data_IF_869791763952
#
_entry.id   IF_869791763952
#
_cell.length_a   1.000
_cell.length_b   1.000
_cell.length_c   1.000
_cell.angle_alpha   90.00
_cell.angle_beta   90.00
_cell.angle_gamma   90.00
#
_symmetry.space_group_name_H-M   'P 1'
#
loop_
_entity.id
_entity.type
_entity.pdbx_description
1 polymer ?
#
# COMPACT_ATOMS: atom_id res chain seq x y z
N UNK A 1 -25.81 36.90 24.17
CA UNK A 1 -26.31 35.86 23.77
C UNK A 1 -25.10 34.81 22.92
N UNK A 2 -25.17 34.24 24.52
CA UNK A 2 -23.60 33.14 24.18
C UNK A 2 -24.71 31.86 23.46
N UNK A 3 -24.65 31.47 22.09
CA UNK A 3 -25.47 30.50 21.71
C UNK A 3 -24.70 28.98 22.47
N UNK A 4 -25.62 28.24 23.51
CA UNK A 4 -25.36 26.83 24.14
C UNK A 4 -24.60 26.22 23.01
N UNK A 5 -23.67 26.01 22.89
CA UNK A 5 -22.61 25.26 22.38
C UNK A 5 -23.22 23.96 22.40
N UNK A 6 -24.14 23.46 21.58
CA UNK A 6 -25.16 22.06 21.62
C UNK A 6 -24.31 21.27 21.33
N UNK A 7 -23.77 20.16 22.57
CA UNK A 7 -22.90 18.99 22.53
C UNK A 7 -23.34 18.57 21.36
N UNK A 8 -21.80 18.52 20.28
CA UNK A 8 -21.35 17.77 19.19
C UNK A 8 -21.32 16.77 19.52
N UNK A 9 -22.66 15.85 18.70
CA UNK A 9 -22.49 14.17 19.07
C UNK A 9 -21.12 13.59 18.53
N UNK A 10 -20.51 12.77 19.10
CA UNK A 10 -19.09 12.03 18.87
C UNK A 10 -19.07 11.92 17.30
N UNK A 11 -18.03 12.17 16.66
CA UNK A 11 -17.46 11.65 15.59
C UNK A 11 -16.53 10.39 15.77
N UNK A 12 -16.22 9.13 15.25
CA UNK A 12 -15.68 8.66 15.21
C UNK A 12 -14.89 8.35 14.25
N UNK A 13 -13.01 8.99 15.10
CA UNK A 13 -12.24 9.33 14.14
C UNK A 13 -11.21 8.21 13.98
N UNK A 14 -10.62 7.69 12.75
CA UNK A 14 -9.66 6.10 12.61
C UNK A 14 -9.30 6.59 11.57
N UNK A 15 -8.22 5.58 11.11
CA UNK A 15 -7.04 5.42 10.71
C UNK A 15 -7.78 4.32 9.82
N UNK A 16 -7.67 3.63 8.60
CA UNK A 16 -7.78 2.70 7.71
C UNK A 16 -6.72 2.84 6.22
N UNK A 17 -5.67 1.88 6.54
CA UNK A 17 -4.64 1.16 5.33
C UNK A 17 -4.69 0.36 4.04
N UNK A 18 -4.81 0.61 3.48
CA UNK A 18 -4.68 -0.54 2.60
C UNK A 18 -3.10 -0.55 1.99
N UNK A 19 -3.03 -2.22 2.94
CA UNK A 19 -1.57 -2.32 2.35
C UNK A 19 -1.22 -3.55 1.02
N UNK A 20 -0.79 -2.97 -0.33
CA UNK A 20 -0.52 -4.05 -1.00
C UNK A 20 0.61 -4.54 -1.02
N UNK A 21 0.81 -5.95 -1.72
CA UNK A 21 2.23 -6.95 -1.68
C UNK A 21 1.75 -7.39 -2.71
N UNK A 22 2.73 -8.39 -3.40
CA UNK A 22 2.92 -8.90 -4.94
C UNK A 22 3.24 -10.11 -4.51
N UNK A 23 2.48 -11.43 -4.80
CA UNK A 23 2.74 -12.84 -4.59
C UNK A 23 2.56 -13.52 -5.42
N UNK A 24 3.80 -14.25 -6.23
CA UNK A 24 3.67 -14.77 -7.68
C UNK A 24 3.61 -13.85 -8.68
N UNK A 25 3.54 -12.62 -8.77
CA UNK A 25 2.99 -11.50 -9.92
C UNK A 25 1.60 -11.16 -9.31
N UNK A 26 0.78 -11.37 -8.82
CA UNK A 26 -0.44 -11.13 -8.66
C UNK A 26 -0.43 -10.10 -7.61
N UNK A 27 -0.87 -8.89 -7.55
CA UNK A 27 -1.37 -7.69 -6.56
C UNK A 27 -2.15 -8.76 -5.33
N UNK A 28 -2.13 -8.66 -4.16
CA UNK A 28 -2.59 -8.88 -3.22
C UNK A 28 -2.81 -7.86 -1.87
N UNK A 29 -3.87 -7.74 -1.44
CA UNK A 29 -3.96 -6.65 0.20
C UNK A 29 -4.12 -7.33 0.71
N UNK A 30 -3.25 -7.14 2.25
CA UNK A 30 -3.60 -7.54 3.40
C UNK A 30 -4.41 -7.42 4.16
N UNK A 31 -5.39 -8.57 4.26
CA UNK A 31 -6.60 -8.04 5.34
C UNK A 31 -6.29 -8.68 6.66
N UNK A 32 -6.84 -7.81 7.75
CA UNK A 32 -6.88 -8.44 9.39
C UNK A 32 -8.14 -8.99 9.66
N UNK A 33 -8.02 -10.15 10.69
CA UNK A 33 -9.48 -10.15 10.88
C UNK A 33 -10.12 -9.62 12.32
N UNK A 34 -11.53 -9.04 12.23
CA UNK A 34 -11.27 -8.09 13.04
C UNK A 34 -11.91 -8.86 14.07
N UNK A 35 -11.29 -8.59 15.60
CA UNK A 35 -11.80 -8.86 16.64
C UNK A 35 -12.72 -8.36 17.83
N UNK A 36 -12.95 -7.12 17.11
CA UNK A 36 -14.41 -6.65 17.71
C UNK A 36 -15.53 -6.36 17.04
N UNK A 37 -16.63 -6.25 17.64
CA UNK A 37 -17.78 -5.42 16.53
C UNK A 37 -17.78 -4.06 16.69
N UNK A 38 -18.53 -3.58 15.43
CA UNK A 38 -19.11 -4.26 15.13
C UNK A 38 -18.61 -5.18 13.98
N UNK A 39 -19.17 -6.33 12.80
CA UNK A 39 -18.06 -7.13 12.29
C UNK A 39 -17.19 -7.55 12.81
N UNK A 40 -16.99 -8.29 14.04
CA UNK A 40 -16.21 -9.43 14.26
C UNK A 40 -16.60 -10.79 14.06
N UNK A 41 -14.82 -10.63 13.74
CA UNK A 41 -14.61 -12.35 12.91
C UNK A 41 -14.49 -11.75 11.29
N UNK A 42 -15.01 -10.95 11.06
CA UNK A 42 -14.80 -10.60 9.51
C UNK A 42 -13.48 -9.89 9.47
N UNK A 43 -13.10 -10.31 7.95
CA UNK A 43 -11.68 -10.11 7.52
C UNK A 43 -12.13 -8.64 6.82
N UNK A 44 -10.99 -7.63 7.20
CA UNK A 44 -11.14 -6.05 7.13
C UNK A 44 -9.47 -5.45 6.66
N UNK A 45 -9.50 -4.55 6.16
CA UNK A 45 -8.29 -3.68 6.11
C UNK A 45 -7.63 -2.95 7.77
N UNK A 46 -6.34 -3.27 7.84
CA UNK A 46 -5.70 -2.79 9.36
C UNK A 46 -6.50 -1.37 9.27
N UNK A 47 -6.79 -1.33 10.48
CA UNK A 47 -7.60 0.20 10.99
C UNK A 47 -7.77 0.19 12.21
N UNK A 48 -8.04 1.53 12.91
CA UNK A 48 -7.76 2.16 14.04
C UNK A 48 -8.28 3.10 14.50
N UNK A 49 -8.77 3.84 15.74
CA UNK A 49 -8.73 4.51 16.40
C UNK A 49 -7.62 5.61 16.40
N UNK A 50 -7.38 6.90 16.14
CA UNK A 50 -6.36 7.95 16.66
C UNK A 50 -6.69 7.67 17.98
N UNK A 51 -5.49 7.50 18.74
CA UNK A 51 -5.13 7.36 19.89
C UNK A 51 -5.01 9.04 20.33
N UNK A 52 -5.69 9.82 20.55
CA UNK A 52 -5.15 11.55 20.44
C UNK A 52 -4.08 11.91 21.58
N UNK A 53 -4.33 11.23 22.86
CA UNK A 53 -3.09 11.47 23.65
C UNK A 53 -1.58 11.04 23.07
N UNK A 54 -1.59 9.99 22.58
CA UNK A 54 -0.40 8.80 22.21
C UNK A 54 0.59 9.28 20.89
N UNK A 55 -0.50 9.24 19.74
CA UNK A 55 -0.58 9.59 18.00
C UNK A 55 -0.36 11.30 17.90
N UNK A 56 1.41 11.15 17.54
CA UNK A 56 1.46 12.33 17.03
C UNK A 56 0.78 13.36 16.18
N UNK A 57 0.31 12.24 14.97
CA UNK A 57 -0.49 12.63 13.88
C UNK A 57 -1.15 11.20 13.51
N UNK A 58 -2.53 11.89 12.36
CA UNK A 58 -2.67 10.34 11.31
C UNK A 58 -1.84 9.55 10.86
N UNK A 59 -0.48 9.69 10.64
CA UNK A 59 0.15 9.35 9.71
C UNK A 59 1.00 8.24 10.75
N UNK A 60 1.53 8.58 12.17
CA UNK A 60 1.68 7.91 12.98
C UNK A 60 1.03 7.17 14.18
N UNK A 61 -0.56 7.59 13.61
CA UNK A 61 -1.90 6.39 13.92
C UNK A 61 -1.44 4.78 13.31
N UNK A 62 -1.64 5.77 11.84
CA UNK A 62 -1.90 4.49 10.58
C UNK A 62 -0.07 3.52 10.97
N UNK A 63 0.88 3.93 11.15
CA UNK A 63 2.27 3.81 11.50
C UNK A 63 1.89 2.70 12.78
N UNK A 64 1.11 2.92 13.27
CA UNK A 64 0.99 2.32 14.81
C UNK A 64 -0.10 1.37 14.43
N UNK A 65 -0.92 0.72 13.81
CA UNK A 65 -1.87 0.36 13.36
C UNK A 65 -1.21 -1.06 12.18
N UNK A 66 -0.29 -0.45 11.71
CA UNK A 66 0.73 -1.58 10.61
C UNK A 66 1.31 -2.58 11.54
N UNK A 67 1.87 -1.93 12.55
CA UNK A 67 2.95 -2.49 13.77
C UNK A 67 1.95 -3.33 14.61
N UNK A 68 0.96 -2.97 14.92
CA UNK A 68 0.47 -3.77 16.12
C UNK A 68 -0.50 -5.03 15.37
N UNK A 69 -1.52 -4.74 13.92
CA UNK A 69 -2.62 -5.41 13.50
C UNK A 69 -1.54 -6.34 12.61
N UNK A 70 -1.09 -5.56 11.77
CA UNK A 70 -0.10 -6.56 10.49
C UNK A 70 0.90 -6.70 11.09
N UNK A 71 1.52 -6.21 12.26
CA UNK A 71 3.10 -6.60 12.27
C UNK A 71 4.65 -6.64 10.95
N UNK A 72 3.36 -5.39 10.51
CA UNK A 72 4.63 -4.37 9.30
C UNK A 72 5.27 -3.50 9.77
N UNK A 73 6.25 -3.23 9.48
CA UNK A 73 7.57 -2.41 9.95
C UNK A 73 7.97 -2.38 8.00
N UNK A 74 8.52 -0.93 8.33
CA UNK A 74 9.03 -0.47 7.11
C UNK A 74 8.56 -0.29 5.50
N UNK A 75 7.24 -0.15 5.86
CA UNK A 75 6.66 -0.10 4.32
C UNK A 75 6.67 1.16 4.13
N UNK A 76 6.23 1.30 2.74
CA UNK A 76 5.94 2.71 2.02
C UNK A 76 4.52 2.98 2.45
N UNK A 77 4.56 4.32 2.95
CA UNK A 77 3.17 4.23 3.17
C UNK A 77 2.71 6.08 3.45
N UNK A 78 1.95 6.21 2.70
CA UNK A 78 1.14 7.38 1.97
C UNK A 78 0.00 7.85 2.29
N UNK A 79 -0.15 8.67 2.35
CA UNK A 79 -2.23 9.23 2.90
C UNK A 79 -2.38 8.80 1.28
N UNK A 80 -3.73 8.65 1.73
CA UNK A 80 -4.98 8.15 0.36
C UNK A 80 -5.67 9.28 0.01
N UNK A 81 -6.65 9.39 1.07
CA UNK A 81 -7.90 10.64 0.83
C UNK A 81 -8.67 10.21 2.30
N UNK A 82 -9.35 11.07 2.77
CA UNK A 82 -11.19 11.05 3.76
C UNK A 82 -11.81 10.69 3.42
N UNK A 83 -12.17 9.56 4.14
CA UNK A 83 -13.67 9.03 3.94
C UNK A 83 -14.60 9.59 5.22
N UNK A 84 -15.47 10.65 4.96
CA UNK A 84 -16.76 10.43 5.74
C UNK A 84 -18.15 10.68 5.87
N UNK A 85 -18.76 10.75 7.09
CA UNK A 85 -20.65 10.55 6.20
C UNK A 85 -20.82 9.76 7.60
N UNK A 86 -22.22 9.52 7.81
CA UNK A 86 -23.19 8.82 8.50
C UNK A 86 -23.30 7.06 8.13
N UNK A 87 -22.91 6.74 7.25
CA UNK A 87 -23.44 5.25 6.65
C UNK A 87 -22.09 4.51 6.50
N UNK A 88 -21.00 5.21 6.77
CA UNK A 88 -19.96 4.37 6.58
C UNK A 88 -19.58 3.60 7.77
N UNK A 89 -20.16 3.88 8.55
CA UNK A 89 -19.80 2.94 10.22
C UNK A 89 -21.31 2.88 10.81
N UNK A 90 -21.54 1.51 11.25
CA UNK A 90 -22.78 1.69 11.78
C UNK A 90 -23.27 2.49 12.81
N UNK A 91 -21.92 2.97 13.61
CA UNK A 91 -22.19 3.21 15.73
C UNK A 91 -22.47 4.72 15.06
N UNK A 92 -22.28 5.10 13.69
CA UNK A 92 -22.65 6.83 13.14
C UNK A 92 -21.66 7.71 12.79
N UNK A 93 -21.94 9.16 12.76
CA UNK A 93 -20.98 9.74 12.16
C UNK A 93 -19.57 9.43 12.49
N UNK A 94 -18.46 9.14 10.84
CA UNK A 94 -17.30 9.15 11.56
C UNK A 94 -16.09 9.83 10.87
N UNK A 95 -15.26 9.51 10.48
CA UNK A 95 -14.26 10.01 9.78
C UNK A 95 -12.76 9.40 9.67
N UNK A 96 -12.39 9.00 8.69
CA UNK A 96 -11.61 7.74 8.19
C UNK A 96 -10.30 8.45 7.18
N UNK A 97 -9.50 8.64 7.88
CA UNK A 97 -8.14 9.32 7.14
C UNK A 97 -7.15 7.67 6.83
N UNK A 98 -7.16 7.83 5.66
CA UNK A 98 -7.04 6.21 4.94
C UNK A 98 -5.84 6.46 4.44
N UNK A 99 -4.88 5.69 4.77
CA UNK A 99 -3.53 5.60 3.56
C UNK A 99 -3.39 4.68 3.13
N UNK A 100 -2.28 4.31 2.29
CA UNK A 100 -2.02 3.40 1.27
C UNK A 100 -0.23 3.26 1.78
N UNK A 101 -0.34 1.67 1.70
CA UNK A 101 0.96 1.07 2.26
C UNK A 101 1.52 0.05 0.76
N UNK A 102 2.52 -0.09 0.35
CA UNK A 102 3.54 -0.97 -0.26
C UNK A 102 4.45 -1.59 0.71
N UNK A 103 4.86 -2.73 0.01
CA UNK A 103 5.46 -3.76 1.13
C UNK A 103 6.07 -5.21 0.26
N UNK A 104 7.37 -5.41 0.35
CA UNK A 104 7.49 -6.96 -0.13
C UNK A 104 7.04 -7.84 0.38
N UNK A 105 6.82 -9.26 -0.10
CA UNK A 105 6.40 -9.89 0.73
C UNK A 105 7.25 -10.67 1.91
N UNK A 106 8.33 -10.81 1.34
CA UNK A 106 9.58 -11.17 2.35
C UNK A 106 9.56 -10.26 3.50
N UNK A 107 8.78 -8.93 3.48
CA UNK A 107 9.13 -8.35 5.11
C UNK A 107 7.41 -8.22 5.72
N UNK A 108 6.28 -9.28 5.32
CA UNK A 108 5.09 -9.71 5.75
C UNK A 108 5.69 -10.72 6.84
N UNK A 109 5.18 -11.20 8.12
CA UNK A 109 5.29 -11.85 8.79
C UNK A 109 4.79 -13.13 8.59
N UNK A 110 5.26 -14.05 8.29
CA UNK A 110 4.89 -15.50 7.98
C UNK A 110 4.11 -15.97 8.83
N UNK A 111 3.05 -16.55 8.31
CA UNK A 111 1.99 -17.53 8.53
C UNK A 111 1.66 -16.75 10.61
N UNK A 112 1.11 -15.65 10.35
CA UNK A 112 1.08 -14.87 11.40
C UNK A 112 -0.99 -14.86 11.16
N UNK A 113 -1.30 -15.43 12.46
CA UNK A 113 -2.91 -16.04 12.76
C UNK A 113 -3.76 -14.65 12.45
N UNK A 114 -4.66 -14.35 12.38
CA UNK A 114 -5.68 -13.27 12.40
C UNK A 114 -5.04 -12.37 10.75
N UNK A 115 -4.23 -12.35 9.92
CA UNK A 115 -3.73 -11.76 8.83
C UNK A 115 -3.78 -12.40 7.83
N UNK A 116 -4.41 -12.38 6.57
CA UNK A 116 -4.77 -12.83 4.99
C UNK A 116 -4.27 -11.89 3.87
N UNK A 117 -3.59 -12.89 3.18
CA UNK A 117 -2.77 -12.31 1.76
C UNK A 117 -4.37 -12.66 0.62
N UNK A 118 -5.13 -11.76 0.31
CA UNK A 118 -6.14 -11.70 -0.81
C UNK A 118 -5.94 -11.42 -1.91
N UNK A 119 -6.14 -11.85 -3.42
CA UNK A 119 -5.81 -11.53 -4.41
C UNK A 119 -7.31 -10.23 -4.49
N UNK A 120 -6.28 -8.82 -4.89
CA UNK A 120 -7.55 -7.40 -5.03
C UNK A 120 -8.64 -7.86 -5.51
N UNK A 121 -8.69 -9.14 -6.98
CA UNK A 121 -9.88 -8.87 -8.05
C UNK A 121 -10.76 -10.36 -6.89
N UNK A 122 -9.82 -10.85 -6.01
CA UNK A 122 -11.19 -11.85 -5.10
C UNK A 122 -11.32 -11.18 -3.68
N UNK A 123 -11.38 -10.66 -3.39
CA UNK A 123 -11.30 -9.79 -2.02
C UNK A 123 -12.94 -10.29 -1.40
N UNK A 124 -13.77 -10.39 -2.16
CA UNK A 124 -14.89 -10.73 -1.88
C UNK A 124 -15.99 -9.20 -1.07
N UNK A 125 -16.90 -9.67 -0.40
CA UNK A 125 -17.34 -8.23 0.93
C UNK A 125 -16.76 -7.89 2.04
N UNK A 126 -16.46 -6.60 2.06
CA UNK A 126 -15.60 -6.30 3.18
C UNK A 126 -16.61 -5.34 3.75
N UNK A 127 -16.20 -4.97 5.06
CA UNK A 127 -17.13 -4.33 5.73
C UNK A 127 -17.21 -3.02 5.91
N UNK A 128 -18.23 -2.19 6.25
CA UNK A 128 -17.70 -0.86 6.63
C UNK A 128 -18.10 -0.27 4.79
N UNK A 129 -17.18 1.02 4.50
CA UNK A 129 -16.91 1.20 3.47
C UNK A 129 -15.58 0.86 2.40
N UNK A 130 -14.81 -0.22 3.56
CA UNK A 130 -13.15 -0.80 3.05
C UNK A 130 -12.59 -1.36 1.56
N UNK A 131 -13.99 -1.29 0.87
CA UNK A 131 -14.61 -1.73 -0.72
C UNK A 131 -14.14 -0.61 -1.63
N UNK A 132 -14.60 0.44 -1.21
CA UNK A 132 -14.02 1.73 -2.09
C UNK A 132 -12.89 2.34 -1.18
N UNK A 133 -12.47 2.26 -0.11
CA UNK A 133 -11.05 2.72 -0.25
C UNK A 133 -10.09 1.88 -0.57
N UNK A 134 -10.27 0.59 -0.75
CA UNK A 134 -9.04 -0.24 -1.89
C UNK A 134 -9.08 0.13 -3.26
N UNK A 135 -11.01 0.07 -3.49
CA UNK A 135 -11.13 0.82 -5.12
C UNK A 135 -9.97 2.10 -5.67
N UNK A 136 -10.18 3.41 -4.45
CA UNK A 136 -9.21 4.72 -4.27
C UNK A 136 -7.65 4.22 -4.01
N UNK A 137 -7.13 3.41 -3.48
CA UNK A 137 -5.88 2.71 -3.79
C UNK A 137 -5.29 2.30 -4.70
N UNK A 138 -6.46 1.49 -5.20
CA UNK A 138 -5.73 0.56 -6.68
C UNK A 138 -5.56 2.17 -8.02
N UNK A 139 -6.36 2.67 -7.51
CA UNK A 139 -6.66 3.66 -8.48
C UNK A 139 -5.33 4.66 -7.97
N UNK A 140 -5.22 5.15 -7.37
CA UNK A 140 -3.87 5.78 -6.93
C UNK A 140 -2.46 4.81 -6.85
N UNK A 141 -2.57 3.97 -6.98
CA UNK A 141 -1.25 3.31 -7.08
C UNK A 141 -1.22 2.98 -8.76
N UNK A 142 -2.33 2.84 -9.39
CA UNK A 142 -1.86 2.63 -11.44
C UNK A 142 -1.75 3.84 -11.50
N UNK A 143 -2.69 5.21 -11.19
CA UNK A 143 -1.69 6.60 -11.94
C UNK A 143 -0.46 6.82 -11.37
N UNK A 144 -0.54 6.58 -9.97
CA UNK A 144 1.36 7.21 -9.56
C UNK A 144 2.17 6.03 -10.18
N UNK A 145 2.41 4.74 -10.48
CA UNK A 145 2.46 3.88 -11.48
C UNK A 145 3.00 4.21 -12.88
N UNK A 146 2.19 5.51 -13.18
CA UNK A 146 2.53 5.33 -14.60
C UNK A 146 3.71 6.37 -14.67
N UNK A 147 3.90 7.41 -13.61
CA UNK A 147 4.66 8.64 -14.26
C UNK A 147 5.63 8.52 -12.47
N UNK A 148 5.51 7.76 -11.74
CA UNK A 148 6.79 7.57 -10.58
C UNK A 148 7.07 6.10 -10.52
N UNK A 149 8.40 5.81 -9.94
CA UNK A 149 9.05 4.85 -8.98
C UNK A 149 8.12 4.24 -7.95
N UNK A 150 6.96 4.85 -7.84
CA UNK A 150 6.22 3.57 -6.34
C UNK A 150 5.98 2.32 -6.78
N UNK A 151 6.06 1.86 -7.79
CA UNK A 151 6.21 0.20 -7.66
C UNK A 151 7.34 -0.54 -6.89
N UNK A 152 8.60 -0.04 -7.06
CA UNK A 152 10.08 -0.60 -6.49
C UNK A 152 9.53 -0.58 -4.83
N UNK A 153 8.63 0.16 -4.56
CA UNK A 153 8.43 -0.52 -3.11
C UNK A 153 7.25 -2.11 -2.76
N UNK A 154 7.73 -2.57 -3.92
CA UNK A 154 7.15 -3.98 -3.53
C UNK A 154 8.30 -5.11 -3.30
N UNK A 155 9.64 -4.45 -3.68
CA UNK A 155 10.78 -5.37 -3.42
C UNK A 155 11.71 -5.06 -2.03
N UNK A 156 12.33 -5.96 -2.11
CA UNK A 156 13.52 -5.86 -0.87
C UNK A 156 14.57 -5.16 -0.84
N UNK A 157 15.62 -6.02 -1.28
CA UNK A 157 16.93 -5.16 -1.41
C UNK A 157 17.39 -4.73 -2.80
N UNK A 158 17.26 -5.60 -3.63
CA UNK A 158 17.48 -5.69 -5.22
C UNK A 158 16.87 -6.67 -5.79
N UNK A 159 16.50 -6.25 -7.14
CA UNK A 159 16.14 -7.06 -8.11
C UNK A 159 16.44 -6.59 -9.65
N UNK A 160 15.79 -7.22 -10.27
CA UNK A 160 16.21 -6.96 -11.50
C UNK A 160 15.57 -6.11 -12.78
N UNK A 161 15.60 -5.83 -13.70
CA UNK A 161 14.53 -4.89 -14.55
C UNK A 161 13.70 -5.59 -15.31
N UNK A 162 13.81 -7.22 -15.57
CA UNK A 162 12.28 -7.70 -16.10
C UNK A 162 11.10 -8.14 -14.92
N UNK A 163 11.81 -8.20 -13.73
CA UNK A 163 10.88 -8.68 -12.24
C UNK A 163 10.52 -7.00 -12.39
N UNK A 164 11.00 -6.25 -12.34
CA UNK A 164 10.72 -4.36 -11.99
C UNK A 164 9.12 -4.69 -13.25
N UNK A 165 9.70 -5.13 -14.46
CA UNK A 165 8.70 -4.71 -15.39
C UNK A 165 7.42 -5.42 -15.14
N UNK A 166 7.26 -6.60 -15.20
CA UNK A 166 6.25 -7.26 -14.21
C UNK A 166 5.62 -6.61 -13.02
N UNK A 167 5.98 -5.97 -12.60
CA UNK A 167 5.26 -5.60 -11.02
C UNK A 167 4.25 -4.56 -11.62
N UNK A 168 4.82 -3.54 -12.60
CA UNK A 168 4.61 -2.46 -13.30
C UNK A 168 3.36 -3.07 -13.93
N UNK A 169 3.54 -4.31 -14.79
CA UNK A 169 1.94 -5.13 -15.52
C UNK A 169 1.39 -5.06 -14.98
N UNK A 170 2.09 -5.99 -13.40
CA UNK A 170 0.37 -6.58 -13.06
C UNK A 170 0.02 -5.43 -12.17
N UNK A 171 0.47 -4.49 -11.97
CA UNK A 171 -0.09 -2.98 -11.36
C UNK A 171 -1.16 -2.33 -12.36
N UNK A 172 -0.52 -2.30 -13.09
CA UNK A 172 -1.17 -1.87 -14.35
C UNK A 172 -2.92 -2.58 -15.60
N UNK A 173 -2.20 -3.66 -14.93
CA UNK A 173 -3.05 -4.97 -15.79
C UNK A 173 -2.76 -5.20 -17.70
N UNK A 174 -2.40 -4.31 -18.06
CA UNK A 174 -1.50 -4.54 -19.28
C UNK A 174 0.20 -4.67 -19.57
N UNK A 175 0.50 -5.41 -20.42
CA UNK A 175 1.50 -5.67 -21.08
C UNK A 175 2.75 -4.20 -21.34
N UNK A 176 3.75 -4.22 -20.94
CA UNK A 176 4.56 -2.96 -21.22
C UNK A 176 5.51 -3.34 -22.27
N UNK A 177 5.44 -2.03 -23.48
CA UNK A 177 6.51 -2.18 -23.91
C UNK A 177 8.34 -2.02 -23.63
N UNK A 178 8.87 -3.13 -23.65
CA UNK A 178 10.21 -2.95 -23.11
C UNK A 178 11.24 -1.72 -23.58
N UNK A 179 11.48 -1.56 -24.76
CA UNK A 179 11.92 -0.23 -24.86
C UNK A 179 11.45 0.92 -23.78
N UNK A 180 10.22 1.60 -24.12
CA UNK A 180 9.63 2.60 -23.12
C UNK A 180 9.51 2.10 -22.06
N UNK A 181 10.00 1.42 -21.23
CA UNK A 181 9.59 1.06 -19.28
C UNK A 181 11.28 1.41 -19.73
N UNK A 182 12.08 0.97 -20.59
CA UNK A 182 13.77 0.86 -19.79
C UNK A 182 13.83 2.33 -19.78
N UNK A 183 13.65 3.09 -21.38
CA UNK A 183 13.56 4.66 -21.28
C UNK A 183 13.40 5.34 -19.95
N UNK A 184 12.14 4.91 -19.25
CA UNK A 184 11.49 5.59 -18.27
C UNK A 184 12.18 5.11 -16.96
N UNK A 185 12.67 4.03 -16.81
CA UNK A 185 13.79 4.01 -15.88
C UNK A 185 14.75 4.53 -15.95
N UNK A 186 15.31 4.35 -16.86
CA UNK A 186 17.05 5.56 -16.99
C UNK A 186 16.43 6.99 -17.21
N UNK A 187 15.19 7.42 -17.15
CA UNK A 187 14.80 9.16 -17.00
C UNK A 187 14.59 8.88 -15.26
N UNK A 188 14.28 7.95 -14.78
CA UNK A 188 13.83 8.10 -13.52
C UNK A 188 14.80 8.51 -12.39
N UNK A 189 16.11 7.88 -13.68
CA UNK A 189 17.32 8.07 -12.56
C UNK A 189 17.89 7.08 -11.29
N UNK A 190 17.05 6.40 -10.78
CA UNK A 190 16.47 5.88 -9.31
C UNK A 190 16.96 4.45 -9.07
N UNK A 191 17.55 3.81 -10.26
CA UNK A 191 18.29 2.37 -10.05
C UNK A 191 19.87 2.71 -10.21
N UNK A 192 20.35 2.01 -9.57
CA UNK A 192 22.07 1.68 -9.88
C UNK A 192 22.16 0.18 -9.81
N UNK A 193 23.41 -0.43 -10.67
CA UNK A 193 23.26 -1.67 -10.50
C UNK A 193 24.11 -2.23 -9.02
N UNK A 194 23.54 -3.59 -8.51
CA UNK A 194 24.89 -4.28 -7.75
C UNK A 194 25.83 -4.97 -8.14
N UNK A 195 27.00 -4.64 -8.19
CA UNK A 195 27.81 -4.62 -8.61
C UNK A 195 28.29 -6.20 -8.56
N UNK A 196 28.99 -7.03 -9.32
CA UNK A 196 28.86 -8.28 -9.49
C UNK A 196 27.73 -9.17 -9.41
N UNK A 197 26.57 -8.57 -9.31
CA UNK A 197 25.29 -9.26 -8.78
C UNK A 197 24.40 -9.48 -9.95
N UNK A 198 24.25 -10.79 -10.50
CA UNK A 198 23.78 -11.58 -11.63
C UNK A 198 22.26 -12.53 -10.98
N UNK A 199 21.62 -12.22 -11.66
CA UNK A 199 20.42 -13.06 -11.00
C UNK A 199 20.78 -14.16 -11.98
N UNK A 200 20.91 -15.57 -11.66
CA UNK A 200 21.34 -16.43 -12.82
C UNK A 200 20.00 -17.14 -13.37
N UNK A 201 19.83 -16.58 -14.41
CA UNK A 201 18.93 -17.62 -15.45
C UNK A 201 19.17 -18.63 -15.65
N UNK A 202 18.44 -19.54 -15.91
CA UNK A 202 18.84 -20.95 -15.78
C UNK A 202 18.75 -21.04 -17.15
N UNK A 203 17.89 -21.40 -18.46
CA UNK A 203 18.58 -21.96 -19.51
C UNK A 203 18.53 -20.18 -20.52
N UNK A 204 18.45 -18.74 -19.92
CA UNK A 204 18.35 -17.68 -20.20
C UNK A 204 19.46 -17.24 -19.53
N UNK A 205 20.14 -15.47 -20.69
CA UNK A 205 21.25 -14.99 -20.16
C UNK A 205 20.85 -14.33 -18.44
N UNK A 206 22.25 -14.30 -17.80
CA UNK A 206 22.19 -13.76 -16.54
C UNK A 206 21.46 -12.35 -16.57
N UNK A 207 20.70 -12.12 -15.91
CA UNK A 207 20.10 -10.51 -15.64
C UNK A 207 20.91 -9.65 -14.38
N UNK A 208 21.06 -8.45 -15.09
CA UNK A 208 22.07 -7.82 -13.99
C UNK A 208 20.70 -7.44 -12.62
N UNK A 209 21.37 -7.45 -11.15
CA UNK A 209 20.30 -7.12 -9.99
C UNK A 209 20.97 -5.29 -10.00
N UNK A 210 19.92 -4.83 -9.67
CA UNK A 210 19.47 -3.43 -9.16
C UNK A 210 19.00 -2.93 -8.08
N UNK A 211 18.98 -2.09 -7.58
CA UNK A 211 18.93 -1.52 -5.98
C UNK A 211 18.40 -0.14 -6.41
N UNK A 212 17.56 0.25 -5.56
CA UNK A 212 16.79 1.74 -5.24
C UNK A 212 17.97 2.66 -5.01
N UNK A 213 18.24 3.37 -5.39
CA UNK A 213 19.46 4.47 -5.07
C UNK A 213 18.90 5.03 -3.68
N UNK A 214 20.08 5.08 -2.53
CA UNK A 214 19.32 5.88 -0.99
C UNK A 214 18.13 6.88 -0.84
N UNK A 215 18.39 7.57 -1.97
CA UNK A 215 17.89 9.43 -1.83
C UNK A 215 16.82 8.89 -2.50
N UNK A 216 16.05 7.40 -2.82
CA UNK A 216 14.91 7.53 -3.52
C UNK A 216 14.09 6.21 -2.60
N UNK A 217 14.83 5.82 -1.55
CA UNK A 217 14.34 4.75 -0.73
C UNK A 217 13.05 5.15 -0.29
N UNK A 218 12.66 6.65 0.06
CA UNK A 218 11.48 7.35 1.26
C UNK A 218 10.95 8.33 0.38
N UNK A 219 11.63 8.63 -1.27
CA UNK A 219 10.50 9.71 -1.65
C UNK A 219 10.93 9.12 -3.10
N UNK A 220 9.53 9.31 -3.81
CA UNK A 220 9.39 9.09 -5.11
C UNK A 220 10.00 9.96 -6.48
N UNK A 221 10.47 9.22 -7.45
CA UNK A 221 11.28 9.62 -8.01
C UNK A 221 10.06 9.98 -9.17
N UNK A 222 10.16 11.00 -9.82
CA UNK A 222 8.83 11.39 -11.29
C UNK A 222 9.62 11.90 -12.23
N UNK A 223 8.80 11.07 -13.67
CA UNK A 223 9.05 10.95 -14.72
C UNK A 223 7.77 12.60 -15.47
N UNK A 224 8.31 13.07 -15.93
CA UNK A 224 7.45 13.68 -16.47
C UNK A 224 6.73 13.44 -18.02
N UNK A 225 7.01 12.41 -18.21
CA UNK A 225 5.89 11.61 -18.94
C UNK A 225 5.57 10.18 -18.68
N UNK A 226 4.48 9.92 -18.71
CA UNK A 226 3.67 8.35 -18.66
C UNK A 226 4.73 7.81 -19.42
N UNK A 227 4.36 5.98 -19.10
CA UNK A 227 4.55 4.90 -19.47
C UNK A 227 3.98 5.08 -20.77
#
# INVERSE_FOLDING_TARGET
MMQSETALGQVLTTVDVVVLTLVDGVLNVVLVQRERAPFAGVWALPGGYIHAQEDADAHASAARVLRSKGGIEDAYLEQLATFTGPARDPRGWSVAISYCALIPQQKLPAQRPGLKLVPVAATGQLPFDHAQILQAALARVRSKSQYSSLPVHFFGESFTLPQLQQVYESILGEPLNKVSFRRKMDELGMLEPVPGEMQAGGAHRPAQLHRVRPEFRQQLALSARGL
#
